data_IF_934663405484
#
_entry.id   IF_934663405484
#
_cell.length_a   1.000
_cell.length_b   1.000
_cell.length_c   1.000
_cell.angle_alpha   90.00
_cell.angle_beta   90.00
_cell.angle_gamma   90.00
#
_symmetry.space_group_name_H-M   'P 1'
#
loop_
_entity.id
_entity.type
_entity.pdbx_description
1 polymer ?
#
# COMPACT_ATOMS: atom_id res chain seq x y z
N UNK A 1 57.45 -35.22 -63.71
CA UNK A 1 55.98 -34.18 -64.56
C UNK A 1 55.35 -33.97 -63.46
N UNK A 2 54.83 -31.95 -63.23
CA UNK A 2 53.71 -31.33 -63.20
C UNK A 2 53.32 -31.92 -61.36
N UNK A 3 52.24 -31.44 -60.68
CA UNK A 3 52.38 -29.77 -60.50
C UNK A 3 51.92 -29.87 -59.14
N UNK A 4 51.92 -28.40 -58.77
CA UNK A 4 51.30 -27.74 -57.52
C UNK A 4 50.29 -27.56 -57.39
N UNK A 5 48.93 -28.08 -56.06
CA UNK A 5 47.55 -27.11 -55.92
C UNK A 5 47.93 -26.54 -55.01
N UNK A 6 47.99 -25.30 -54.81
CA UNK A 6 47.27 -24.37 -54.10
C UNK A 6 45.36 -24.35 -53.80
N UNK A 7 45.72 -24.27 -52.17
CA UNK A 7 44.06 -24.81 -51.47
C UNK A 7 43.65 -23.18 -51.50
N UNK A 8 43.26 -22.40 -52.09
CA UNK A 8 42.76 -20.88 -51.88
C UNK A 8 41.44 -21.16 -50.70
N UNK A 9 41.89 -20.14 -49.25
CA UNK A 9 40.66 -20.54 -48.44
C UNK A 9 39.66 -19.46 -48.60
N UNK A 10 38.11 -19.30 -48.85
CA UNK A 10 37.10 -18.56 -49.31
C UNK A 10 36.55 -18.55 -47.87
N UNK A 11 36.29 -16.98 -47.12
CA UNK A 11 36.29 -16.24 -46.48
C UNK A 11 34.97 -15.88 -46.94
N UNK A 12 33.85 -16.34 -46.11
CA UNK A 12 32.42 -16.57 -46.29
C UNK A 12 31.94 -15.50 -44.87
N UNK A 13 32.00 -14.18 -45.45
CA UNK A 13 31.01 -13.13 -45.21
C UNK A 13 29.49 -13.46 -44.67
N UNK A 14 29.32 -14.12 -43.70
CA UNK A 14 27.74 -14.02 -43.72
C UNK A 14 27.24 -12.92 -42.54
N UNK A 15 26.71 -11.71 -43.52
CA UNK A 15 26.12 -11.00 -43.11
C UNK A 15 25.03 -11.49 -41.95
N UNK A 16 25.19 -10.84 -40.71
CA UNK A 16 24.07 -10.54 -39.58
C UNK A 16 22.69 -9.78 -39.26
N UNK A 17 21.88 -9.85 -39.96
CA UNK A 17 20.77 -9.78 -39.92
C UNK A 17 20.40 -9.99 -38.38
N UNK A 18 20.23 -8.39 -38.12
CA UNK A 18 19.93 -8.10 -36.69
C UNK A 18 17.90 -7.63 -36.59
N UNK A 19 17.53 -8.39 -36.48
CA UNK A 19 16.34 -8.78 -36.19
C UNK A 19 16.04 -8.00 -34.83
N UNK A 20 15.72 -6.58 -34.40
CA UNK A 20 15.29 -6.10 -33.62
C UNK A 20 14.12 -6.59 -33.35
N UNK A 21 13.92 -7.12 -32.12
CA UNK A 21 12.46 -7.95 -31.62
C UNK A 21 11.73 -7.05 -31.05
N UNK A 22 10.80 -6.34 -31.57
CA UNK A 22 10.02 -5.84 -31.33
C UNK A 22 9.39 -6.60 -30.02
N UNK A 23 9.33 -6.34 -28.77
CA UNK A 23 9.05 -6.94 -27.45
C UNK A 23 7.38 -5.73 -27.21
N UNK A 24 6.15 -6.48 -28.22
CA UNK A 24 4.96 -6.12 -28.03
C UNK A 24 4.81 -6.23 -26.45
N UNK A 25 5.07 -6.01 -25.52
CA UNK A 25 4.13 -6.08 -24.18
C UNK A 25 2.65 -6.21 -24.57
N UNK A 26 2.62 -7.71 -24.02
CA UNK A 26 1.12 -8.12 -24.32
C UNK A 26 0.15 -7.24 -23.65
N UNK A 27 -0.64 -6.76 -24.01
CA UNK A 27 -1.89 -5.98 -23.55
C UNK A 27 -2.49 -6.94 -22.18
N UNK A 28 -2.07 -6.80 -21.00
CA UNK A 28 -2.84 -7.42 -20.15
C UNK A 28 -4.33 -7.68 -20.08
N UNK A 29 -5.22 -8.67 -20.21
CA UNK A 29 -6.55 -8.79 -20.44
C UNK A 29 -7.23 -7.98 -18.91
N UNK A 30 -8.29 -7.06 -19.17
CA UNK A 30 -8.93 -6.60 -18.37
C UNK A 30 -9.36 -7.89 -17.10
N UNK A 31 -9.29 -7.85 -16.06
CA UNK A 31 -9.66 -8.64 -15.55
C UNK A 31 -11.21 -8.09 -14.39
N UNK A 32 -11.86 -6.80 -14.91
CA UNK A 32 -13.05 -6.40 -14.59
C UNK A 32 -14.36 -6.26 -15.11
N UNK A 33 -15.62 -6.53 -14.60
CA UNK A 33 -16.60 -6.51 -15.08
C UNK A 33 -17.29 -5.51 -15.82
N UNK A 34 -17.39 -4.99 -17.62
CA UNK A 34 -17.63 -3.80 -17.97
C UNK A 34 -18.98 -3.45 -17.70
N UNK A 35 -19.74 -4.01 -17.12
CA UNK A 35 -20.95 -3.72 -17.12
C UNK A 35 -21.23 -3.22 -15.51
N UNK A 36 -20.42 -3.58 -14.59
CA UNK A 36 -20.47 -2.24 -13.62
C UNK A 36 -19.59 -1.29 -13.30
N UNK A 37 -18.46 -1.92 -14.48
CA UNK A 37 -17.42 -0.75 -14.16
C UNK A 37 -17.05 -0.18 -15.76
N UNK A 38 -18.21 0.35 -16.58
CA UNK A 38 -17.90 0.45 -17.80
C UNK A 38 -16.54 1.58 -18.28
N UNK A 39 -16.48 2.20 -17.24
CA UNK A 39 -15.12 3.52 -17.23
C UNK A 39 -13.98 3.50 -16.55
N UNK A 40 -13.83 2.32 -16.11
CA UNK A 40 -12.49 1.43 -15.04
C UNK A 40 -11.18 2.12 -16.46
N UNK A 41 -10.56 3.20 -15.54
CA UNK A 41 -8.90 3.27 -16.17
C UNK A 41 -8.22 2.82 -15.31
N UNK A 42 -7.06 2.49 -15.52
CA UNK A 42 -6.53 1.97 -14.29
C UNK A 42 -5.13 3.26 -14.84
N UNK A 43 -5.16 3.57 -12.93
CA UNK A 43 -5.03 4.73 -12.81
C UNK A 43 -3.45 4.49 -11.74
N UNK A 44 -2.70 4.78 -11.76
CA UNK A 44 -1.96 3.92 -11.07
C UNK A 44 -1.96 4.75 -9.38
N UNK A 45 -2.60 3.82 -8.51
CA UNK A 45 -3.00 3.74 -7.00
C UNK A 45 -3.85 5.02 -6.70
N UNK A 46 -4.37 5.52 -7.77
CA UNK A 46 -6.02 6.86 -7.05
C UNK A 46 -6.73 6.04 -7.70
N UNK A 47 -7.86 5.57 -6.44
CA UNK A 47 -9.29 6.32 -6.01
C UNK A 47 -9.24 7.44 -5.72
N UNK A 48 -10.17 8.78 -5.79
CA UNK A 48 -10.10 9.67 -5.51
C UNK A 48 -10.06 10.43 -3.99
N UNK A 49 -9.25 9.20 -3.03
CA UNK A 49 -8.73 8.91 -1.63
C UNK A 49 -7.73 9.05 -2.19
N UNK A 50 -6.43 9.86 -2.65
CA UNK A 50 -5.19 9.55 -2.82
C UNK A 50 -4.25 11.17 -2.07
N UNK A 51 -4.65 12.03 -1.41
CA UNK A 51 -4.15 12.96 -1.00
C UNK A 51 -3.19 12.33 -0.26
N UNK A 52 -3.03 11.64 0.68
CA UNK A 52 -1.83 11.01 1.12
C UNK A 52 -1.51 9.29 0.85
N UNK A 53 -0.86 9.23 0.53
CA UNK A 53 -0.79 7.10 0.56
C UNK A 53 0.35 7.08 2.01
N UNK A 54 -0.05 6.45 2.82
CA UNK A 54 0.52 5.68 3.72
C UNK A 54 0.74 4.39 3.92
N UNK A 55 1.59 4.00 4.30
CA UNK A 55 2.00 2.37 4.43
C UNK A 55 2.26 2.25 5.63
N UNK A 56 2.00 1.33 6.64
CA UNK A 56 2.21 0.79 8.28
C UNK A 56 2.11 -0.97 8.24
N UNK A 57 3.17 -1.09 8.91
CA UNK A 57 2.95 -2.39 9.17
C UNK A 57 2.05 -2.23 11.41
N UNK A 58 1.85 -3.54 11.68
CA UNK A 58 1.22 -3.77 12.68
C UNK A 58 0.16 -3.12 12.76
N UNK A 59 -0.68 -3.31 11.56
CA UNK A 59 -2.04 -2.81 11.35
C UNK A 59 -3.17 -3.98 11.28
N UNK A 60 -2.59 -5.23 11.81
CA UNK A 60 -3.85 -6.13 11.80
C UNK A 60 -3.48 -6.87 13.06
N UNK A 61 -4.45 -7.48 13.81
CA UNK A 61 -4.63 -8.39 14.78
C UNK A 61 -4.18 -9.47 14.64
N UNK A 62 -3.09 -10.04 15.53
CA UNK A 62 -2.01 -11.33 15.41
C UNK A 62 -3.08 -12.22 15.73
N UNK A 63 -2.22 -13.56 15.24
CA UNK A 63 -3.23 -15.02 15.08
C UNK A 63 -3.10 -15.35 16.78
N UNK A 64 -1.52 -15.09 17.05
CA UNK A 64 -0.68 -15.16 18.47
C UNK A 64 -0.52 -14.49 19.31
N UNK A 65 -0.25 -14.08 20.31
CA UNK A 65 0.93 -13.70 21.26
C UNK A 65 2.27 -13.16 21.09
N UNK A 66 2.78 -13.69 19.44
CA UNK A 66 3.85 -13.72 19.19
C UNK A 66 4.56 -12.30 18.55
N UNK A 67 5.16 -11.88 18.79
CA UNK A 67 5.88 -9.80 18.39
C UNK A 67 6.22 -10.49 17.25
N UNK A 68 6.52 -12.10 16.45
CA UNK A 68 7.19 -12.08 15.03
C UNK A 68 5.87 -13.09 14.47
N UNK A 69 4.77 -12.54 14.54
CA UNK A 69 3.16 -12.95 13.95
C UNK A 69 3.58 -12.42 12.71
N UNK A 70 3.46 -13.49 11.83
CA UNK A 70 2.87 -12.27 10.28
C UNK A 70 2.53 -11.11 9.75
N UNK A 71 0.77 -11.55 10.70
CA UNK A 71 -0.04 -10.33 10.77
C UNK A 71 0.73 -8.68 11.11
N UNK A 72 1.93 -8.86 12.17
CA UNK A 72 2.52 -7.53 12.62
C UNK A 72 3.13 -7.16 11.38
N UNK A 73 3.74 -7.96 10.32
CA UNK A 73 4.65 -7.64 9.63
C UNK A 73 3.91 -7.29 7.93
N UNK A 74 2.17 -7.45 8.13
CA UNK A 74 1.86 -7.10 6.91
C UNK A 74 1.94 -5.49 6.45
N UNK A 75 1.62 -4.88 5.59
CA UNK A 75 2.15 -3.66 4.86
C UNK A 75 0.40 -3.47 5.18
N UNK A 76 -0.29 -2.74 5.59
CA UNK A 76 -1.59 -1.99 5.58
C UNK A 76 -1.50 -0.91 5.04
N UNK A 77 -2.05 -0.64 3.54
CA UNK A 77 -1.89 0.65 2.64
C UNK A 77 -3.34 1.47 3.59
N UNK A 78 -2.99 2.89 3.20
CA UNK A 78 -3.90 3.65 4.06
C UNK A 78 -3.73 4.72 2.77
N UNK A 79 -5.42 5.27 2.43
CA UNK A 79 -5.16 5.44 0.99
C UNK A 79 -6.46 6.70 1.42
N UNK A 80 -5.59 8.27 2.14
CA UNK A 80 -6.09 9.19 2.99
C UNK A 80 -6.80 10.16 2.10
N UNK A 81 -7.88 11.03 2.38
CA UNK A 81 -8.13 12.06 1.84
C UNK A 81 -8.12 13.29 3.35
N UNK A 82 -7.53 14.35 3.26
CA UNK A 82 -7.18 15.49 4.05
C UNK A 82 -8.44 16.01 3.68
N UNK A 83 -9.26 16.89 5.06
CA UNK A 83 -10.09 18.12 4.90
C UNK A 83 -9.73 18.88 5.68
N UNK A 84 -10.80 20.62 5.61
CA UNK A 84 -9.97 21.67 5.90
C UNK A 84 -10.11 21.76 7.43
N UNK A 85 -10.92 20.90 8.29
CA UNK A 85 -10.79 20.29 9.87
C UNK A 85 -9.30 20.34 10.53
N UNK A 86 -8.99 19.41 9.43
CA UNK A 86 -7.77 18.52 9.84
C UNK A 86 -7.82 17.22 9.78
N UNK A 87 -8.90 16.60 9.58
CA UNK A 87 -9.27 15.52 9.82
C UNK A 87 -8.57 15.10 8.71
N UNK A 88 -8.60 13.23 8.48
CA UNK A 88 -7.95 12.76 7.54
C UNK A 88 -9.20 10.98 7.64
N UNK A 89 -9.71 10.81 6.13
CA UNK A 89 -10.36 9.37 6.25
C UNK A 89 -9.64 8.63 5.40
N UNK A 90 -8.81 7.64 5.69
CA UNK A 90 -7.90 6.44 5.36
C UNK A 90 -8.69 5.55 4.55
N UNK A 91 -9.28 5.05 3.17
CA UNK A 91 -9.61 3.39 3.11
C UNK A 91 -8.16 2.92 3.07
N UNK A 92 -8.56 1.89 3.97
CA UNK A 92 -7.14 0.56 4.09
C UNK A 92 -7.41 -0.55 3.16
N UNK A 93 -6.17 -1.26 2.69
CA UNK A 93 -6.31 -2.38 1.90
C UNK A 93 -5.00 -3.12 3.00
N UNK A 94 -5.16 -4.37 2.15
CA UNK A 94 -3.89 -5.16 2.80
C UNK A 94 -2.64 -5.44 1.73
N UNK A 95 -3.20 -5.13 0.11
CA UNK A 95 -2.84 -6.00 -0.84
C UNK A 95 -2.05 -4.49 -1.65
N UNK A 96 -2.38 -3.21 -1.11
CA UNK A 96 -2.50 -2.00 -2.20
C UNK A 96 -3.73 -2.05 -2.81
N UNK A 97 -4.07 -0.86 -3.30
CA UNK A 97 -5.32 -0.44 -4.55
C UNK A 97 -4.87 -0.35 -5.78
N UNK A 98 -4.49 -1.91 -6.14
CA UNK A 98 -4.93 -2.34 -7.85
C UNK A 98 -5.90 -2.81 -8.12
N UNK A 99 -7.06 -2.83 -9.44
CA UNK A 99 -8.11 -2.80 -9.97
C UNK A 99 -8.87 -3.71 -8.96
N UNK A 100 -8.45 -4.81 -8.64
CA UNK A 100 -9.62 -5.75 -7.81
C UNK A 100 -9.22 -6.12 -6.49
N UNK A 101 -8.34 -5.09 -5.79
CA UNK A 101 -8.16 -4.65 -4.11
C UNK A 101 -9.00 -4.18 -3.66
N UNK A 102 -9.53 -4.85 -2.39
CA UNK A 102 -10.83 -4.42 -1.67
C UNK A 102 -10.05 -3.95 -0.21
N UNK A 103 -11.52 -3.26 -0.22
CA UNK A 103 -10.78 -2.36 1.11
C UNK A 103 -10.71 -2.93 2.42
N UNK A 104 -10.52 -3.28 3.63
CA UNK A 104 -10.65 -4.12 4.50
C UNK A 104 -11.11 -3.32 5.61
N UNK A 105 -11.13 -1.97 5.64
CA UNK A 105 -11.03 -1.08 6.64
C UNK A 105 -11.23 0.38 6.24
N UNK A 106 -11.11 1.40 7.43
CA UNK A 106 -10.94 2.63 7.37
C UNK A 106 -10.23 3.25 8.94
N UNK A 107 -9.51 4.15 8.68
CA UNK A 107 -8.88 5.02 9.86
C UNK A 107 -9.59 6.53 9.55
N UNK A 108 -10.69 6.87 10.50
CA UNK A 108 -10.46 8.23 10.61
C UNK A 108 -9.57 8.92 11.65
N UNK A 109 -8.42 9.65 11.32
CA UNK A 109 -7.71 10.60 11.89
C UNK A 109 -8.38 12.31 12.44
N UNK A 110 -7.88 12.38 13.68
CA UNK A 110 -8.14 13.73 14.04
C UNK A 110 -7.27 14.56 14.92
N UNK A 111 -7.63 15.61 15.01
CA UNK A 111 -6.01 16.22 15.95
C UNK A 111 -6.24 16.05 16.87
N UNK A 112 -5.38 16.66 17.85
CA UNK A 112 -4.86 16.62 19.18
C UNK A 112 -5.90 17.08 19.95
N UNK A 113 -6.51 18.84 19.28
CA UNK A 113 -7.25 19.11 20.12
C UNK A 113 -8.94 18.78 20.24
N UNK A 114 -9.42 17.94 18.61
CA UNK A 114 -10.36 17.28 18.40
C UNK A 114 -10.60 16.09 18.92
N UNK A 115 -9.20 15.67 19.64
CA UNK A 115 -9.40 14.07 20.51
C UNK A 115 -9.72 14.83 21.88
N UNK A 116 -9.01 15.79 22.12
CA UNK A 116 -8.77 16.33 23.79
C UNK A 116 -10.54 16.64 24.26
N UNK A 117 -11.12 16.80 23.13
CA UNK A 117 -12.78 17.03 23.51
C UNK A 117 -13.47 15.88 23.25
N UNK A 118 -13.02 14.42 23.39
CA UNK A 118 -13.81 13.07 23.35
C UNK A 118 -14.23 13.16 24.94
N UNK A 119 -14.78 12.07 25.22
CA UNK A 119 -14.98 11.93 26.38
C UNK A 119 -13.94 10.57 26.64
N UNK A 120 -14.06 10.61 28.05
CA UNK A 120 -12.78 9.12 28.28
C UNK A 120 -13.25 7.96 27.76
N UNK A 121 -14.57 7.74 27.34
CA UNK A 121 -14.87 6.16 27.50
C UNK A 121 -14.52 5.93 25.87
N UNK A 122 -14.77 7.22 25.12
CA UNK A 122 -14.30 6.82 23.11
C UNK A 122 -13.03 7.35 23.59
N UNK A 123 -12.01 8.33 24.27
CA UNK A 123 -10.50 8.61 23.77
C UNK A 123 -9.91 6.66 24.03
N UNK A 124 -10.57 5.67 24.36
CA UNK A 124 -9.65 4.46 24.71
C UNK A 124 -9.67 3.66 23.47
N UNK A 125 -10.56 4.24 22.22
CA UNK A 125 -10.60 3.72 20.61
C UNK A 125 -9.01 3.96 20.19
N UNK A 126 -9.07 5.40 20.23
CA UNK A 126 -8.01 6.14 19.15
C UNK A 126 -6.28 5.50 19.96
N UNK A 127 -5.55 5.63 18.77
CA UNK A 127 -4.04 5.57 19.38
C UNK A 127 -3.26 6.61 18.83
N UNK A 128 -2.37 7.26 19.41
CA UNK A 128 -1.73 8.58 19.39
C UNK A 128 -0.54 7.96 18.09
N UNK A 129 -0.52 8.81 17.25
CA UNK A 129 0.54 9.16 15.83
C UNK A 129 1.83 8.40 16.59
N UNK A 130 2.35 9.91 17.32
CA UNK A 130 3.99 10.04 17.53
C UNK A 130 4.47 8.88 18.48
N UNK A 131 3.53 8.07 18.78
CA UNK A 131 4.26 6.64 19.52
C UNK A 131 4.01 5.47 18.93
N UNK A 132 2.69 5.56 17.62
CA UNK A 132 2.73 4.65 17.03
C UNK A 132 3.45 4.83 15.25
N UNK A 133 4.06 6.01 14.36
CA UNK A 133 4.80 5.96 13.89
C UNK A 133 5.93 4.88 13.54
N UNK A 134 7.12 5.24 14.65
CA UNK A 134 8.27 4.20 14.82
C UNK A 134 8.06 2.77 14.71
N UNK A 135 6.73 2.62 15.81
CA UNK A 135 6.54 0.83 16.07
C UNK A 135 6.03 0.45 14.76
N UNK A 136 5.17 1.46 14.05
CA UNK A 136 4.34 0.62 12.76
C UNK A 136 5.52 1.02 11.66
N UNK A 137 6.80 1.28 11.68
CA UNK A 137 7.44 2.07 10.59
C UNK A 137 6.93 2.18 9.31
N UNK A 138 6.06 3.08 10.08
CA UNK A 138 5.26 4.18 8.83
C UNK A 138 5.69 4.86 7.62
N UNK A 139 5.31 4.39 6.32
CA UNK A 139 6.56 5.40 5.33
C UNK A 139 4.91 5.96 4.43
N UNK A 140 5.60 7.49 3.64
CA UNK A 140 5.05 7.98 2.61
C UNK A 140 5.41 7.41 1.02
N UNK A 141 5.36 6.29 0.86
CA UNK A 141 5.95 5.53 -0.43
C UNK A 141 5.49 6.84 -1.59
N UNK A 142 4.95 7.32 -1.38
CA UNK A 142 4.49 7.95 -2.65
C UNK A 142 4.78 9.88 -2.95
N UNK A 143 5.37 10.02 -1.73
CA UNK A 143 5.94 11.65 -1.65
C UNK A 143 7.39 11.22 -1.64
N UNK A 144 8.63 12.46 -2.12
CA UNK A 144 9.91 12.73 -1.91
C UNK A 144 10.04 12.64 -0.22
N UNK A 145 11.70 12.62 0.06
CA UNK A 145 11.40 13.36 1.34
C UNK A 145 11.53 14.57 2.11
N UNK A 146 11.44 15.43 1.11
CA UNK A 146 11.42 17.18 0.79
C UNK A 146 9.99 17.61 1.32
N UNK A 147 8.92 16.37 0.42
CA UNK A 147 7.48 16.53 0.70
C UNK A 147 7.14 15.79 2.24
N UNK A 148 7.76 15.10 1.97
CA UNK A 148 7.10 14.42 3.82
C UNK A 148 7.68 14.75 4.68
N UNK A 149 8.64 15.78 4.91
CA UNK A 149 9.53 16.41 5.93
C UNK A 149 8.50 16.96 7.20
N UNK A 150 7.95 18.30 5.99
CA UNK A 150 6.93 18.79 6.41
C UNK A 150 5.89 18.14 6.97
N UNK A 151 5.06 17.10 6.70
CA UNK A 151 3.78 16.32 7.11
C UNK A 151 4.32 15.86 8.25
N UNK A 152 5.47 15.37 8.56
CA UNK A 152 5.38 14.39 9.46
C UNK A 152 5.75 14.56 10.71
N UNK A 153 5.64 16.45 11.38
CA UNK A 153 5.35 16.93 12.60
C UNK A 153 3.67 17.05 13.02
N UNK A 154 2.68 17.03 12.11
CA UNK A 154 1.00 17.34 11.78
C UNK A 154 0.80 16.31 11.95
N UNK A 155 1.67 15.28 11.25
CA UNK A 155 0.66 13.77 11.71
C UNK A 155 1.10 12.98 12.59
N UNK A 156 2.14 13.55 13.32
CA UNK A 156 2.58 13.02 14.59
C UNK A 156 1.50 13.47 15.85
N UNK A 157 1.05 14.50 15.71
CA UNK A 157 0.44 15.04 16.29
C UNK A 157 -1.20 14.68 16.35
N UNK A 158 -1.30 13.90 15.52
CA UNK A 158 -2.90 13.06 15.09
C UNK A 158 -3.05 12.00 15.65
N UNK A 159 -4.70 11.69 16.32
CA UNK A 159 -4.87 10.37 16.64
C UNK A 159 -5.72 9.57 15.64
N UNK A 160 -5.30 8.43 15.66
CA UNK A 160 -6.49 7.55 14.50
C UNK A 160 -7.12 6.52 15.16
N UNK A 161 -8.45 6.16 14.69
CA UNK A 161 -9.53 5.18 15.47
C UNK A 161 -9.19 4.16 13.96
N UNK A 162 -8.81 3.15 13.93
CA UNK A 162 -8.92 2.08 12.86
C UNK A 162 -9.74 1.09 13.23
N UNK A 163 -11.18 0.98 11.91
CA UNK A 163 -11.88 -0.02 11.84
C UNK A 163 -12.09 -1.01 10.88
N UNK A 164 -11.88 -2.13 11.38
CA UNK A 164 -12.19 -3.09 10.26
C UNK A 164 -13.40 -3.77 9.99
N UNK A 165 -13.74 -3.75 9.31
CA UNK A 165 -15.05 -4.40 8.68
C UNK A 165 -15.26 -6.01 8.08
N UNK A 166 -13.70 -6.02 7.60
CA UNK A 166 -12.91 -7.75 6.63
C UNK A 166 -11.83 -7.76 7.51
N UNK A 167 -11.68 -9.05 7.21
CA UNK A 167 -10.01 -9.83 7.55
C UNK A 167 -9.44 -9.69 6.25
N UNK A 168 -7.88 -9.83 6.07
CA UNK A 168 -7.47 -9.92 5.12
C UNK A 168 -7.82 -10.98 3.97
N UNK A 169 -7.83 -12.27 4.98
CA UNK A 169 -7.99 -13.48 4.15
C UNK A 169 -9.45 -13.90 4.13
N UNK A 170 -10.67 -13.44 4.16
CA UNK A 170 -11.74 -13.22 4.09
C UNK A 170 -12.61 -13.19 2.56
N UNK A 171 -13.02 -13.74 2.10
CA UNK A 171 -13.85 -13.33 0.45
C UNK A 171 -14.85 -12.33 0.56
N UNK A 172 -15.37 -12.64 1.57
CA UNK A 172 -16.52 -11.37 1.70
C UNK A 172 -16.72 -10.58 3.50
N UNK A 173 -17.13 -9.54 3.31
CA UNK A 173 -16.89 -9.08 5.21
C UNK A 173 -18.11 -9.78 5.84
N UNK A 174 -17.49 -10.64 6.59
CA UNK A 174 -18.53 -11.55 7.75
C UNK A 174 -18.20 -10.95 9.12
N UNK A 175 -18.96 -11.18 9.85
CA UNK A 175 -19.24 -10.93 11.38
C UNK A 175 -19.55 -9.59 11.58
N UNK A 176 -18.81 -9.20 13.08
CA UNK A 176 -19.33 -7.76 13.72
C UNK A 176 -17.67 -7.15 12.56
N UNK A 177 -18.27 -5.61 12.32
CA UNK A 177 -16.81 -4.60 12.48
C UNK A 177 -16.03 -4.73 14.02
N UNK A 178 -14.80 -4.50 14.13
CA UNK A 178 -13.89 -4.52 15.18
C UNK A 178 -13.02 -3.00 15.30
N UNK A 179 -12.69 -2.67 16.13
CA UNK A 179 -11.77 -1.72 16.48
C UNK A 179 -9.87 -2.09 16.76
N UNK A 180 -9.17 -1.73 15.99
CA UNK A 180 -7.68 -1.66 16.24
C UNK A 180 -7.11 -0.54 17.04
N UNK A 181 -6.78 -0.72 18.49
CA UNK A 181 -5.94 0.52 18.44
C UNK A 181 -4.58 -0.04 18.55
N UNK A 182 -4.26 0.13 17.98
CA UNK A 182 -2.14 -0.24 17.26
C UNK A 182 -1.38 0.08 18.51
N UNK A 183 -1.56 1.35 19.71
CA UNK A 183 -0.62 0.96 20.92
C UNK A 183 -0.23 -0.23 21.47
N UNK A 184 -1.69 -0.67 21.68
CA UNK A 184 -2.09 -1.75 22.40
C UNK A 184 -1.54 -3.34 21.95
N UNK A 185 -1.22 -3.60 20.26
CA UNK A 185 -0.38 -4.36 19.74
C UNK A 185 1.04 -4.43 20.99
N UNK A 186 1.56 -6.25 20.55
CA UNK A 186 3.10 -6.55 21.74
C UNK A 186 3.99 -5.54 20.89
N UNK A 187 4.74 -5.45 22.00
CA UNK A 187 5.89 -4.18 21.55
C UNK A 187 7.00 -5.68 21.28
N UNK A 188 7.52 -5.03 19.92
CA UNK A 188 8.98 -5.59 19.40
C UNK A 188 10.28 -4.53 19.65
N UNK A 189 11.26 -5.13 20.50
CA UNK A 189 12.47 -4.39 20.41
C UNK A 189 12.97 -3.94 19.81
#
# INVERSE_FOLDING_TARGET
MRGIIFLGSALLLLAGCSTAATTHKAVEAKTYNETFNPRQKEYPNHVGFNDLHIQAIRHLIPDTDDVDDPKLQTIVHHHCKAYDDGTLICMMFHSGMKDQDKPIGFEYIITGEQYASLDKAEQRYWHYHKTEIPRAHATLPDLTAEEAGPLMGPIGSTYGKVIYFQKPEDKLPIGEPYILVVQDLPEQD
#
